data_IF_924398144454
#
_entry.id   IF_924398144454
#
_cell.length_a   1.000
_cell.length_b   1.000
_cell.length_c   1.000
_cell.angle_alpha   90.00
_cell.angle_beta   90.00
_cell.angle_gamma   90.00
#
_symmetry.space_group_name_H-M   'P 1'
#
loop_
_entity.id
_entity.type
_entity.pdbx_description
1 polymer ?
#
# COMPACT_ATOMS: atom_id res chain seq x y z
N UNK A 1 7.86 19.11 2.31
CA UNK A 1 7.02 17.79 1.49
C UNK A 1 6.28 18.49 0.22
N UNK A 2 6.19 18.60 -0.79
CA UNK A 2 6.03 19.22 -2.22
C UNK A 2 4.72 18.41 -2.41
N UNK A 3 3.90 19.08 -3.41
CA UNK A 3 2.65 18.66 -3.92
C UNK A 3 3.26 17.41 -4.94
N UNK A 4 4.41 17.65 -5.65
CA UNK A 4 4.58 16.77 -6.70
C UNK A 4 5.35 15.15 -6.20
N UNK A 5 5.89 15.58 -4.42
CA UNK A 5 6.78 14.13 -4.19
C UNK A 5 5.08 13.31 -3.81
N UNK A 6 3.81 14.11 -3.17
CA UNK A 6 2.10 13.64 -2.68
C UNK A 6 2.04 13.08 -3.67
N UNK A 7 1.89 13.58 -5.18
CA UNK A 7 1.30 12.91 -6.67
C UNK A 7 1.77 11.86 -7.19
N UNK A 8 3.17 12.00 -6.91
CA UNK A 8 4.68 10.84 -6.93
C UNK A 8 3.65 9.66 -6.25
N UNK A 9 4.31 9.83 -5.33
CA UNK A 9 3.60 8.88 -3.88
C UNK A 9 2.11 8.05 -4.28
N UNK A 10 1.31 8.65 -4.82
CA UNK A 10 0.15 8.27 -5.02
C UNK A 10 -0.23 7.40 -6.58
N UNK A 11 0.77 8.10 -7.55
CA UNK A 11 0.80 7.05 -8.69
C UNK A 11 1.63 5.93 -8.07
N UNK A 12 2.54 5.78 -7.37
CA UNK A 12 2.94 4.53 -7.42
C UNK A 12 2.30 3.50 -6.51
N UNK A 13 1.06 4.18 -5.84
CA UNK A 13 0.04 3.55 -4.91
C UNK A 13 -1.08 3.12 -5.39
N UNK A 14 -0.95 3.39 -7.13
CA UNK A 14 -2.24 3.41 -7.38
C UNK A 14 -3.51 3.90 -7.64
N UNK A 15 -3.47 5.78 -6.89
CA UNK A 15 -4.63 5.77 -6.24
C UNK A 15 -4.72 7.45 -6.83
N UNK A 16 -3.84 7.82 -7.55
CA UNK A 16 -3.85 9.45 -7.91
C UNK A 16 -4.76 9.68 -8.80
N UNK A 17 -4.98 8.50 -9.78
CA UNK A 17 -6.26 8.67 -10.78
C UNK A 17 -7.72 9.21 -10.08
N UNK A 18 -7.82 8.34 -8.89
CA UNK A 18 -9.25 8.08 -7.95
C UNK A 18 -9.03 9.54 -7.13
N UNK A 19 -8.14 9.98 -6.79
CA UNK A 19 -8.06 11.44 -5.99
C UNK A 19 -8.14 12.87 -7.06
N UNK A 20 -8.05 12.31 -8.18
CA UNK A 20 -8.24 13.54 -9.43
C UNK A 20 -9.85 13.20 -9.56
N UNK A 21 -10.56 11.81 -9.35
CA UNK A 21 -11.66 12.08 -9.63
C UNK A 21 -12.40 12.94 -9.00
N UNK A 22 -11.86 13.11 -7.36
CA UNK A 22 -12.85 13.30 -6.94
C UNK A 22 -12.91 15.04 -6.94
N UNK A 23 -13.92 15.52 -6.42
CA UNK A 23 -14.50 17.07 -7.03
C UNK A 23 -13.33 17.99 -6.11
N UNK A 24 -12.94 17.97 -5.48
CA UNK A 24 -11.77 19.35 -4.71
C UNK A 24 -10.70 18.54 -5.19
N UNK A 25 -10.51 17.05 -6.15
CA UNK A 25 -8.87 16.65 -6.21
C UNK A 25 -7.79 16.05 -4.53
N UNK A 26 -6.93 16.70 -5.05
CA UNK A 26 -5.62 16.77 -3.91
C UNK A 26 -5.86 17.67 -2.82
N UNK A 27 -6.83 18.62 -3.14
CA UNK A 27 -7.68 19.82 -2.09
C UNK A 27 -8.56 18.70 -1.15
N UNK A 28 -9.02 17.76 -1.40
CA UNK A 28 -10.21 17.21 -0.75
C UNK A 28 -9.37 17.14 0.66
N UNK A 29 -10.81 16.87 1.29
CA UNK A 29 -10.48 17.05 3.14
C UNK A 29 -10.55 15.95 3.70
N UNK A 30 -9.75 15.78 4.74
CA UNK A 30 -9.51 14.49 5.31
C UNK A 30 -10.85 13.68 5.40
N UNK A 31 -11.91 14.76 5.98
CA UNK A 31 -13.28 14.08 6.64
C UNK A 31 -13.82 13.23 5.36
N UNK A 32 -14.04 14.27 3.76
CA UNK A 32 -14.53 14.04 2.72
C UNK A 32 -14.03 12.61 2.68
N UNK A 33 -12.33 12.83 2.62
CA UNK A 33 -11.94 11.52 1.92
C UNK A 33 -12.25 10.56 2.90
N UNK A 34 -12.34 10.13 3.64
CA UNK A 34 -12.36 9.40 4.93
C UNK A 34 -13.86 8.24 4.61
N UNK A 35 -14.80 9.58 3.83
CA UNK A 35 -16.41 8.66 4.15
C UNK A 35 -16.41 8.24 2.45
N UNK A 36 -15.17 9.05 1.76
CA UNK A 36 -15.81 8.02 0.13
C UNK A 36 -14.64 6.87 -0.10
N UNK A 37 -13.70 6.48 0.70
CA UNK A 37 -12.58 5.57 0.43
C UNK A 37 -13.59 3.71 0.43
N UNK A 38 -13.23 3.31 -0.36
CA UNK A 38 -13.58 2.18 0.08
C UNK A 38 -11.89 1.09 0.51
N UNK A 39 -12.36 0.13 1.15
CA UNK A 39 -11.20 -1.14 1.58
C UNK A 39 -9.61 -0.70 0.52
N UNK A 40 -10.44 -0.84 -0.38
CA UNK A 40 -8.94 -0.91 -1.62
C UNK A 40 -8.13 0.17 -1.78
N UNK A 41 -9.06 1.59 -1.50
CA UNK A 41 -8.49 2.73 -1.84
C UNK A 41 -7.99 3.47 -0.43
N UNK A 42 -8.46 3.05 0.43
CA UNK A 42 -8.05 3.05 1.84
C UNK A 42 -6.28 2.33 2.18
N UNK A 43 -6.41 0.63 1.48
CA UNK A 43 -4.89 0.19 1.49
C UNK A 43 -4.06 1.09 0.78
N UNK A 44 -4.52 1.56 -0.34
CA UNK A 44 -4.01 2.27 -1.88
C UNK A 44 -3.33 3.85 -1.14
N UNK A 45 -4.42 4.49 -0.06
CA UNK A 45 -3.82 5.00 0.65
C UNK A 45 -2.76 5.32 1.26
N UNK A 46 -3.12 4.09 2.17
CA UNK A 46 -1.69 3.93 3.14
C UNK A 46 -0.55 3.51 2.71
N UNK A 47 -0.39 3.06 1.43
CA UNK A 47 0.73 2.62 0.82
C UNK A 47 1.17 4.03 0.27
N UNK A 48 0.28 4.99 -0.10
CA UNK A 48 1.13 6.38 -0.67
C UNK A 48 1.87 6.71 0.23
N UNK A 49 1.29 6.87 1.87
CA UNK A 49 1.77 7.07 2.83
C UNK A 49 3.36 6.22 3.18
N UNK A 50 3.80 5.24 2.92
CA UNK A 50 4.41 4.47 2.97
C UNK A 50 5.71 5.01 2.14
N UNK A 51 4.96 5.30 0.90
CA UNK A 51 5.90 6.27 -0.07
C UNK A 51 6.59 7.48 -0.12
N UNK A 52 5.77 7.95 0.94
CA UNK A 52 6.28 9.50 1.13
C UNK A 52 7.42 9.59 3.06
N UNK A 53 7.41 8.26 3.27
CA UNK A 53 8.54 8.30 4.27
C UNK A 53 9.81 7.73 4.21
N UNK A 54 10.35 7.94 4.38
CA UNK A 54 12.13 7.82 4.26
C UNK A 54 12.58 7.15 5.67
N UNK A 55 11.29 5.52 5.70
CA UNK A 55 12.19 5.06 7.04
C UNK A 55 12.55 4.23 6.17
N UNK A 56 13.45 2.90 6.91
CA UNK A 56 14.20 1.72 6.63
C UNK A 56 13.40 0.56 7.01
N UNK A 57 12.01 0.35 7.92
CA UNK A 57 11.69 -0.63 8.06
C UNK A 57 10.58 0.01 8.42
N UNK A 58 9.72 -1.11 7.09
CA UNK A 58 8.15 -1.28 6.91
C UNK A 58 7.50 -2.45 7.44
N UNK A 59 6.36 -2.59 8.06
CA UNK A 59 5.39 -3.36 8.26
C UNK A 59 4.14 -3.32 7.74
N UNK A 60 3.87 -4.15 6.98
CA UNK A 60 2.73 -4.11 6.06
C UNK A 60 1.80 -5.64 6.18
N UNK A 61 0.45 -4.92 6.69
CA UNK A 61 -0.29 -6.13 7.54
C UNK A 61 -1.30 -6.10 6.09
N UNK A 62 -1.29 -7.17 5.86
CA UNK A 62 -2.59 -7.60 4.38
C UNK A 62 -2.79 -6.07 3.25
N UNK A 63 -1.48 -5.46 2.53
CA UNK A 63 -1.35 -4.81 2.37
C UNK A 63 -2.62 -4.80 0.95
N UNK A 64 -2.34 -6.17 -0.17
CA UNK A 64 -3.37 -6.40 -1.21
C UNK A 64 -4.48 -7.36 -0.73
N UNK A 65 -5.19 -7.26 0.14
CA UNK A 65 -6.02 -7.97 0.30
C UNK A 65 -7.52 -7.80 -0.29
N UNK A 66 -7.62 -5.81 -0.03
CA UNK A 66 -9.38 -6.22 -0.82
C UNK A 66 -8.57 -5.55 -2.80
N UNK A 67 -7.57 -6.21 -3.13
CA UNK A 67 -6.91 -5.75 -4.28
C UNK A 67 -7.86 -6.94 -5.33
N UNK A 68 -7.98 -6.57 -6.86
CA UNK A 68 -7.59 -7.90 -7.52
C UNK A 68 -6.34 -8.01 -7.80
N UNK A 69 -6.32 -9.31 -8.83
CA UNK A 69 -4.97 -9.68 -9.45
C UNK A 69 -4.03 -8.38 -9.96
N UNK A 70 -4.63 -7.67 -10.84
CA UNK A 70 -3.90 -6.66 -11.55
C UNK A 70 -3.30 -6.20 -10.37
N UNK A 71 -4.84 -4.70 -9.97
CA UNK A 71 -4.27 -4.38 -8.82
C UNK A 71 -2.51 -4.99 -7.69
N UNK A 72 -3.15 -5.41 -7.39
CA UNK A 72 -2.20 -6.32 -6.64
C UNK A 72 -0.09 -6.58 -7.01
N UNK A 73 -0.47 -6.90 -8.78
CA UNK A 73 0.58 -6.63 -9.17
C UNK A 73 1.47 -5.51 -9.66
N UNK A 74 0.06 -4.21 -9.77
CA UNK A 74 0.95 -3.11 -10.08
C UNK A 74 1.43 -2.66 -8.84
N UNK A 75 0.63 -2.85 -7.64
CA UNK A 75 0.95 -2.43 -5.87
C UNK A 75 2.72 -3.24 -5.70
N UNK A 76 2.95 -4.46 -5.76
CA UNK A 76 3.61 -5.45 -5.40
C UNK A 76 5.18 -4.78 -6.14
N UNK A 77 4.66 -4.92 -7.27
CA UNK A 77 5.90 -4.10 -7.58
C UNK A 77 6.27 -2.47 -7.38
N UNK A 78 5.34 -1.76 -7.41
CA UNK A 78 6.10 -0.51 -6.50
C UNK A 78 7.03 -0.83 -5.93
N UNK A 79 6.49 -1.82 -4.80
CA UNK A 79 6.81 -2.13 -3.50
C UNK A 79 8.32 -2.46 -3.49
N UNK A 80 8.27 -3.36 -4.22
CA UNK A 80 9.47 -4.23 -4.69
C UNK A 80 10.47 -3.06 -5.60
N UNK A 81 10.32 -1.85 -5.99
CA UNK A 81 11.55 -1.09 -6.49
C UNK A 81 11.62 -0.28 -5.45
N UNK A 82 10.46 0.48 -4.32
CA UNK A 82 11.14 0.97 -3.33
C UNK A 82 11.80 0.21 -2.18
N UNK A 83 11.93 -1.20 -2.23
CA UNK A 83 12.48 -1.85 -1.13
C UNK A 83 13.81 -2.05 -1.35
N UNK A 84 15.02 -1.41 -2.43
CA UNK A 84 16.60 -1.95 -2.37
C UNK A 84 17.28 -1.64 -1.61
N UNK A 85 16.32 -0.70 -0.85
CA UNK A 85 17.47 0.04 0.28
C UNK A 85 16.32 -0.01 1.89
N UNK A 86 15.47 -0.73 1.72
CA UNK A 86 14.63 -1.25 2.98
C UNK A 86 14.45 -2.29 3.33
N UNK A 87 13.71 -2.78 4.26
CA UNK A 87 13.34 -3.87 4.97
C UNK A 87 11.53 -3.59 4.93
N UNK A 88 11.31 -4.90 4.42
CA UNK A 88 9.87 -4.90 4.32
C UNK A 88 9.27 -5.92 4.79
N UNK A 89 8.60 -6.39 6.06
CA UNK A 89 8.00 -7.11 6.31
C UNK A 89 6.59 -7.26 6.22
N UNK A 90 5.73 -8.05 5.27
CA UNK A 90 4.85 -8.51 4.74
C UNK A 90 3.84 -9.78 5.49
N UNK A 91 2.86 -9.41 6.11
CA UNK A 91 1.80 -10.41 7.00
C UNK A 91 0.71 -10.43 5.89
N UNK A 92 0.72 -11.93 5.38
CA UNK A 92 -0.34 -12.27 4.51
C UNK A 92 -0.54 -13.71 4.47
N UNK A 93 -1.48 -13.93 3.91
CA UNK A 93 -2.32 -15.39 3.67
C UNK A 93 -2.05 -15.28 1.98
N UNK A 94 -1.63 -14.41 1.25
CA UNK A 94 -1.92 -14.45 -0.25
C UNK A 94 -0.53 -15.09 -0.72
N UNK A 95 -0.67 -16.46 -1.30
CA UNK A 95 0.78 -17.12 -2.07
C UNK A 95 1.16 -15.53 -3.23
N UNK A 96 0.43 -15.08 -3.87
CA UNK A 96 0.58 -14.51 -4.60
C UNK A 96 1.78 -12.93 -4.29
N UNK A 97 1.43 -12.78 -3.29
CA UNK A 97 2.23 -11.58 -1.82
C UNK A 97 4.00 -12.38 -1.59
N UNK A 98 3.44 -13.61 -1.10
CA UNK A 98 4.65 -14.21 -1.22
C UNK A 98 5.64 -14.88 -1.84
N UNK A 99 4.78 -14.89 -3.08
CA UNK A 99 5.66 -15.24 -4.14
C UNK A 99 6.81 -14.00 -5.08
N UNK A 100 6.71 -12.75 -4.14
CA UNK A 100 7.65 -11.63 -4.31
C UNK A 100 8.58 -11.52 -2.90
N UNK A 101 8.52 -12.09 -2.28
CA UNK A 101 9.35 -12.09 -0.82
C UNK A 101 10.52 -13.10 -1.12
N UNK A 102 11.60 -12.55 -0.93
CA UNK A 102 12.91 -13.04 -0.79
C UNK A 102 13.22 -14.06 0.71
N UNK A 103 12.18 -13.86 2.01
CA UNK A 103 12.16 -15.01 2.69
C UNK A 103 10.93 -14.84 3.43
N UNK A 104 10.20 -16.19 3.72
CA UNK A 104 8.76 -16.33 3.93
C UNK A 104 9.28 -17.33 5.79
N UNK A 105 8.13 -16.48 6.67
CA UNK A 105 8.49 -17.47 7.07
C UNK A 105 7.31 -18.14 7.83
N UNK A 106 6.23 -19.32 8.16
CA UNK A 106 5.53 -19.63 8.30
C UNK A 106 5.12 -19.51 9.72
N UNK A 107 3.82 -19.19 10.13
CA UNK A 107 3.97 -18.76 11.40
C UNK A 107 2.21 -19.57 12.12
N UNK A 108 2.33 -20.49 12.57
CA UNK A 108 1.68 -21.07 13.39
C UNK A 108 1.08 -20.72 14.57
N UNK A 109 -0.57 -20.90 15.26
CA UNK A 109 -0.72 -20.72 16.17
C UNK A 109 -0.63 -22.17 16.87
N UNK A 110 -0.17 -22.20 18.28
CA UNK A 110 0.11 -23.07 18.77
C UNK A 110 -0.94 -23.02 20.12
N UNK A 111 -1.41 -22.00 20.39
CA UNK A 111 -2.54 -21.61 21.13
C UNK A 111 -3.61 -22.96 21.40
N UNK A 112 -3.28 -23.75 22.98
CA UNK A 112 -4.49 -24.08 23.16
C UNK A 112 -5.16 -23.48 24.32
N UNK A 113 -6.52 -23.38 23.92
CA UNK A 113 -7.41 -22.27 24.79
C UNK A 113 -7.97 -23.20 25.48
#
# INVERSE_FOLDING_TARGET
>A
MTIEETQLACKKANIHEYIQSLPHGYKTSVEELGSSLSGGERQRMGLARMFLHDAKLFLLDEPTSNLDSLHEGIILKSIYEESKDKTIIFVSHRDSTLAHCNRVIHMESNRVS
#
